data_IF_301912531444
#
_entry.id   IF_301912531444
#
_cell.length_a   1.000
_cell.length_b   1.000
_cell.length_c   1.000
_cell.angle_alpha   90.00
_cell.angle_beta   90.00
_cell.angle_gamma   90.00
#
_symmetry.space_group_name_H-M   'P 1'
#
loop_
_entity.id
_entity.type
_entity.pdbx_description
1 polymer ?
#
# COMPACT_ATOMS: atom_id res chain seq x y z
N UNK A 1 15.06 27.94 -2.82
CA UNK A 1 15.20 26.89 -3.56
C UNK A 1 14.56 25.76 -3.19
N UNK A 2 13.88 25.54 -1.82
CA UNK A 2 12.97 24.21 -1.61
C UNK A 2 12.01 24.10 -2.84
N UNK A 3 12.09 25.43 -3.64
CA UNK A 3 10.59 25.23 -4.60
C UNK A 3 11.31 24.65 -6.40
N UNK A 4 12.75 25.02 -6.15
CA UNK A 4 13.46 24.70 -7.40
C UNK A 4 13.66 22.98 -6.45
N UNK A 5 13.68 22.24 -5.58
CA UNK A 5 13.96 21.06 -5.60
C UNK A 5 12.78 20.42 -5.81
N UNK A 6 11.36 21.58 -5.62
CA UNK A 6 10.24 20.40 -5.92
C UNK A 6 10.07 20.39 -6.96
N UNK A 7 10.05 21.20 -8.27
CA UNK A 7 10.31 21.55 -9.44
C UNK A 7 11.49 19.76 -10.18
N UNK A 8 12.86 19.88 -9.70
CA UNK A 8 13.48 18.92 -9.65
C UNK A 8 13.23 17.47 -9.43
N UNK A 9 12.26 17.29 -8.45
CA UNK A 9 11.72 15.46 -8.34
C UNK A 9 10.78 15.83 -9.32
N UNK A 10 9.69 16.82 -9.19
CA UNK A 10 8.83 16.81 -10.67
C UNK A 10 9.14 16.44 -11.49
N UNK A 11 10.18 16.78 -12.01
CA UNK A 11 10.91 16.59 -13.55
C UNK A 11 11.30 15.05 -13.55
N UNK A 12 11.95 14.77 -12.67
CA UNK A 12 12.55 13.54 -12.25
C UNK A 12 11.59 12.64 -12.78
N UNK A 13 10.58 12.85 -12.00
CA UNK A 13 9.39 11.52 -12.11
C UNK A 13 8.52 11.71 -13.64
N UNK A 14 8.65 12.88 -13.71
CA UNK A 14 7.63 13.06 -15.18
C UNK A 14 8.32 12.35 -16.43
N UNK A 15 9.62 12.64 -16.27
CA UNK A 15 10.65 12.47 -17.29
C UNK A 15 10.82 13.63 -18.24
N UNK A 16 9.49 15.11 -18.26
CA UNK A 16 10.01 15.65 -18.94
C UNK A 16 9.47 17.25 -18.61
N UNK A 17 10.47 18.06 -18.79
CA UNK A 17 9.69 19.56 -18.47
C UNK A 17 8.45 20.20 -18.60
N UNK A 18 7.91 19.40 -19.31
CA UNK A 18 6.12 19.52 -20.01
C UNK A 18 5.01 19.79 -19.34
N UNK A 19 5.41 17.75 -19.01
CA UNK A 19 4.27 17.75 -17.95
C UNK A 19 4.89 17.74 -16.47
N UNK A 20 5.58 18.06 -15.85
CA UNK A 20 6.35 18.71 -14.50
C UNK A 20 5.61 19.56 -14.73
N UNK A 21 5.33 20.94 -15.70
CA UNK A 21 5.06 21.97 -15.76
C UNK A 21 3.53 22.17 -15.11
N UNK A 22 2.85 20.90 -15.73
CA UNK A 22 1.41 21.02 -15.80
C UNK A 22 0.82 20.42 -14.46
N UNK A 23 1.70 19.37 -13.78
CA UNK A 23 1.72 19.19 -12.34
C UNK A 23 1.94 19.79 -11.50
N UNK A 24 2.42 21.38 -11.96
CA UNK A 24 2.87 21.99 -11.10
C UNK A 24 2.44 23.39 -11.15
N UNK A 25 1.59 23.35 -12.21
CA UNK A 25 1.01 24.35 -12.47
C UNK A 25 1.67 26.01 -13.31
N UNK A 26 3.03 25.25 -13.94
CA UNK A 26 3.80 26.15 -14.29
C UNK A 26 3.87 25.90 -15.81
N UNK A 27 4.29 26.66 -16.41
CA UNK A 27 4.94 27.06 -18.19
C UNK A 27 6.79 26.04 -18.25
N UNK A 28 6.61 25.20 -19.06
CA UNK A 28 7.92 24.67 -19.33
C UNK A 28 8.87 25.47 -19.40
N UNK A 29 9.00 26.88 -20.03
CA UNK A 29 9.69 27.87 -19.33
C UNK A 29 10.49 28.50 -17.96
N UNK A 30 9.05 28.05 -17.38
CA UNK A 30 9.05 28.44 -15.68
C UNK A 30 10.15 27.52 -15.06
N UNK A 31 9.54 26.21 -15.60
CA UNK A 31 10.49 24.57 -15.33
C UNK A 31 11.94 24.72 -15.42
N UNK A 32 12.20 25.07 -16.64
CA UNK A 32 13.34 24.78 -16.99
C UNK A 32 14.30 26.08 -16.18
N UNK A 33 13.60 27.78 -16.05
CA UNK A 33 14.48 28.25 -15.42
C UNK A 33 14.75 27.85 -13.95
N UNK A 34 13.25 27.39 -13.30
CA UNK A 34 14.01 26.44 -11.75
C UNK A 34 14.92 26.26 -11.73
N UNK A 35 14.94 25.01 -12.58
CA UNK A 35 16.24 23.79 -12.78
C UNK A 35 17.28 24.29 -12.93
N UNK A 36 17.13 25.44 -13.88
CA UNK A 36 18.51 26.32 -14.31
C UNK A 36 19.10 26.76 -12.94
N UNK A 37 18.16 27.36 -12.06
CA UNK A 37 19.05 28.13 -10.89
C UNK A 37 19.33 26.87 -9.88
N UNK A 38 18.67 25.85 -9.37
CA UNK A 38 19.08 25.18 -8.95
C UNK A 38 20.70 24.39 -9.22
N UNK A 39 20.93 24.27 -10.51
CA UNK A 39 22.01 23.69 -10.87
C UNK A 39 23.15 24.45 -10.83
N UNK A 40 22.74 26.05 -11.23
CA UNK A 40 23.64 27.14 -10.66
C UNK A 40 23.94 27.21 -9.00
N UNK A 41 23.00 26.84 -8.51
CA UNK A 41 23.23 27.11 -6.44
C UNK A 41 24.00 25.86 -6.31
N UNK A 42 23.95 24.68 -7.18
CA UNK A 42 24.62 23.30 -6.37
C UNK A 42 25.87 23.09 -7.18
N UNK A 43 25.85 23.95 -8.26
CA UNK A 43 27.07 23.87 -9.33
C UNK A 43 27.43 22.84 -10.16
N UNK A 44 26.22 21.99 -9.69
CA UNK A 44 26.63 21.04 -11.04
C UNK A 44 24.95 20.72 -12.32
N UNK A 45 25.45 20.12 -13.30
CA UNK A 45 24.15 19.74 -13.86
C UNK A 45 23.53 18.35 -13.27
N UNK A 46 22.05 18.43 -13.43
CA UNK A 46 21.99 17.37 -12.78
C UNK A 46 21.05 16.24 -13.94
N UNK A 47 20.48 16.92 -14.95
CA UNK A 47 20.30 16.21 -16.24
C UNK A 47 21.42 16.49 -16.98
N UNK A 48 20.73 15.33 -17.88
CA UNK A 48 21.98 14.76 -19.38
C UNK A 48 21.64 15.95 -20.47
N UNK A 49 22.14 16.75 -21.24
CA UNK A 49 22.39 17.57 -21.76
C UNK A 49 21.93 17.16 -23.45
N UNK A 50 20.94 17.25 -23.82
CA UNK A 50 20.55 17.19 -25.41
C UNK A 50 19.50 15.68 -25.66
N UNK A 51 18.85 14.94 -24.69
CA UNK A 51 18.21 14.19 -24.58
C UNK A 51 16.22 14.96 -25.28
N UNK A 52 15.86 14.08 -26.13
CA UNK A 52 14.40 15.04 -25.86
C UNK A 52 12.87 14.73 -24.76
N UNK A 53 14.16 13.40 -23.61
CA UNK A 53 13.51 13.37 -22.28
C UNK A 53 14.45 13.84 -21.16
N UNK A 54 13.88 14.53 -19.84
CA UNK A 54 14.81 14.82 -18.72
C UNK A 54 15.25 13.60 -18.23
N UNK A 55 16.33 13.16 -18.62
CA UNK A 55 17.26 11.93 -18.38
C UNK A 55 18.16 12.71 -17.07
N UNK A 56 17.67 11.84 -15.93
CA UNK A 56 18.90 12.42 -14.62
C UNK A 56 20.61 11.88 -15.04
N UNK A 57 21.18 12.56 -14.93
CA UNK A 57 22.68 12.16 -14.79
C UNK A 57 23.11 11.68 -13.93
N UNK A 58 24.62 11.46 -13.67
CA UNK A 58 25.38 10.56 -12.04
C UNK A 58 24.48 11.43 -11.10
N UNK A 59 25.03 13.04 -11.17
CA UNK A 59 24.43 13.84 -10.07
C UNK A 59 23.40 13.63 -9.76
N UNK A 60 22.02 14.08 -10.66
CA UNK A 60 20.75 13.92 -10.67
C UNK A 60 20.62 12.72 -9.84
N UNK A 61 20.84 11.38 -9.76
CA UNK A 61 20.28 10.39 -9.06
C UNK A 61 20.90 10.13 -7.84
N UNK A 62 21.96 10.60 -7.52
CA UNK A 62 22.16 10.72 -6.16
C UNK A 62 21.83 11.88 -5.90
N UNK A 63 21.49 12.85 -6.23
CA UNK A 63 21.03 14.27 -5.58
C UNK A 63 18.78 14.11 -5.14
N UNK A 64 18.96 13.41 -5.90
CA UNK A 64 16.75 12.88 -6.39
C UNK A 64 16.64 12.71 -4.53
N UNK A 65 17.23 11.67 -3.82
CA UNK A 65 16.86 11.09 -2.63
C UNK A 65 17.05 12.22 -1.45
N UNK A 66 18.35 12.57 -1.58
CA UNK A 66 18.90 13.95 -0.75
C UNK A 66 17.81 15.73 -0.96
N UNK A 67 17.39 15.29 -2.01
CA UNK A 67 15.90 16.67 -2.70
C UNK A 67 14.81 16.13 -2.05
N UNK A 68 14.06 14.91 -1.82
CA UNK A 68 13.00 14.73 -1.79
C UNK A 68 13.29 14.61 0.23
N UNK A 69 14.40 14.40 0.42
CA UNK A 69 14.15 14.65 2.21
C UNK A 69 14.30 15.87 2.22
N UNK A 70 14.86 16.47 2.26
CA UNK A 70 15.26 18.11 2.48
C UNK A 70 13.48 19.03 1.95
N UNK A 71 12.80 18.11 0.78
CA UNK A 71 11.66 19.12 0.66
C UNK A 71 10.56 18.42 1.78
N UNK A 72 10.75 16.98 2.49
CA UNK A 72 10.23 16.41 3.19
C UNK A 72 10.30 17.20 4.37
N UNK A 73 11.77 17.66 4.91
CA UNK A 73 11.76 18.22 6.22
C UNK A 73 11.20 19.65 6.29
N UNK A 74 11.26 20.36 5.17
CA UNK A 74 10.69 21.86 5.11
C UNK A 74 9.87 21.84 4.89
N UNK A 75 8.98 20.72 4.70
CA UNK A 75 7.04 20.48 4.59
C UNK A 75 6.87 19.99 5.87
N UNK A 76 7.43 19.26 6.76
CA UNK A 76 7.05 19.33 7.72
C UNK A 76 7.72 20.10 9.16
N UNK A 77 8.54 21.46 8.60
CA UNK A 77 8.83 22.56 9.41
C UNK A 77 7.51 23.82 9.42
N UNK A 78 7.41 23.47 7.78
CA UNK A 78 5.95 24.61 8.00
C UNK A 78 5.02 23.87 8.50
N UNK A 79 4.54 22.57 8.56
CA UNK A 79 3.31 22.19 9.21
C UNK A 79 3.30 22.63 10.88
N UNK A 80 4.86 22.77 11.55
CA UNK A 80 5.11 22.90 12.47
C UNK A 80 4.42 24.52 13.25
N UNK A 81 4.82 25.21 12.11
CA UNK A 81 5.14 26.72 12.08
C UNK A 81 3.19 27.02 12.43
N UNK A 82 2.57 26.47 11.67
CA UNK A 82 0.99 26.68 11.73
C UNK A 82 0.31 25.86 12.76
N UNK A 83 0.47 26.27 14.12
CA UNK A 83 -0.43 25.41 15.13
C UNK A 83 -2.04 25.61 14.32
N UNK A 84 -2.37 24.36 14.09
CA UNK A 84 -3.72 24.34 13.62
C UNK A 84 -4.27 23.32 12.44
N UNK A 85 -3.41 23.63 11.37
CA UNK A 85 -3.40 23.40 10.06
C UNK A 85 -3.04 22.72 9.77
N UNK A 86 -3.66 21.17 9.64
CA UNK A 86 -2.40 20.30 8.77
C UNK A 86 -3.05 20.39 7.83
N UNK A 87 -2.32 20.62 6.39
CA UNK A 87 -2.56 20.99 5.25
C UNK A 87 -1.37 19.83 3.88
N UNK A 88 -1.82 19.62 2.74
CA UNK A 88 -0.76 18.87 2.15
C UNK A 88 -1.18 18.18 1.46
N UNK A 89 -0.39 16.61 0.88
CA UNK A 89 -0.68 15.69 -0.02
C UNK A 89 -0.24 14.26 0.90
N UNK A 90 -1.20 13.28 0.67
CA UNK A 90 -0.70 12.30 1.23
C UNK A 90 -1.13 10.59 0.20
N UNK A 91 0.16 9.95 -0.06
CA UNK A 91 -0.17 9.13 -1.54
C UNK A 91 -0.15 7.56 -0.44
N UNK A 92 -1.04 7.22 -0.47
CA UNK A 92 -1.44 5.86 0.33
C UNK A 92 -1.44 4.52 -0.30
N UNK A 93 -0.48 3.67 -0.42
CA UNK A 93 -0.66 2.01 -1.28
C UNK A 93 -1.35 1.82 -0.46
N UNK A 94 -2.17 0.49 -0.86
CA UNK A 94 -3.16 0.33 -0.49
C UNK A 94 -3.73 -1.08 -1.29
N UNK A 95 -3.26 -2.34 -0.62
CA UNK A 95 -4.29 -3.80 -1.22
C UNK A 95 -5.72 -3.74 -1.19
N UNK A 96 -6.73 -4.60 -2.28
CA UNK A 96 -7.76 -4.27 -2.46
C UNK A 96 -8.73 -4.86 -1.27
N UNK A 97 -8.51 -5.70 -0.33
CA UNK A 97 -8.98 -6.43 0.60
C UNK A 97 -9.29 -5.09 1.91
N UNK A 98 -8.26 -3.97 2.01
CA UNK A 98 -8.08 -3.03 3.28
C UNK A 98 -9.03 -1.49 2.75
N UNK A 99 -8.56 -1.53 1.52
CA UNK A 99 -10.19 -0.20 0.26
C UNK A 99 -11.21 -0.75 0.55
N UNK A 100 -11.83 -2.03 0.62
CA UNK A 100 -13.23 -2.21 1.51
C UNK A 100 -13.58 -1.85 2.23
N UNK A 101 -12.84 -1.92 3.00
CA UNK A 101 -13.81 -1.13 5.29
C UNK A 101 -12.60 -0.32 5.60
N UNK A 102 -11.57 -1.00 6.15
CA UNK A 102 -10.52 -0.35 6.95
C UNK A 102 -10.11 1.08 6.75
N UNK A 103 -9.84 1.15 5.27
CA UNK A 103 -9.13 2.30 4.45
C UNK A 103 -10.40 3.61 4.39
N UNK A 104 -11.72 2.86 4.26
CA UNK A 104 -12.99 3.65 3.98
C UNK A 104 -13.43 4.15 5.65
N UNK A 105 -13.21 3.46 6.48
CA UNK A 105 -13.58 4.12 7.66
C UNK A 105 -12.46 4.93 8.16
N UNK A 106 -11.32 4.91 7.86
CA UNK A 106 -10.50 5.85 8.59
C UNK A 106 -10.14 6.99 7.81
N UNK A 107 -10.67 6.92 6.22
CA UNK A 107 -10.36 8.24 5.90
C UNK A 107 -11.80 9.28 6.02
N UNK A 108 -13.04 8.29 6.46
CA UNK A 108 -14.06 9.03 7.09
C UNK A 108 -13.87 9.93 8.30
N UNK A 109 -13.16 9.25 9.35
CA UNK A 109 -12.65 10.08 10.34
C UNK A 109 -11.63 10.89 9.88
N UNK A 110 -10.81 10.49 9.23
CA UNK A 110 -9.16 11.74 8.86
C UNK A 110 -9.89 13.21 8.38
N UNK A 111 -10.61 13.00 7.27
CA UNK A 111 -11.26 14.00 6.30
C UNK A 111 -12.12 14.75 7.23
N UNK A 112 -12.55 14.33 8.24
CA UNK A 112 -13.47 15.34 9.11
C UNK A 112 -12.48 16.27 9.75
N UNK A 113 -11.35 15.59 10.21
CA UNK A 113 -10.00 16.08 11.18
C UNK A 113 -9.42 17.49 10.50
N UNK A 114 -9.21 16.57 8.97
CA UNK A 114 -8.04 17.38 8.37
C UNK A 114 -8.54 17.28 6.74
N UNK A 115 -9.58 18.53 6.72
CA UNK A 115 -10.58 18.64 5.25
C UNK A 115 -9.89 19.28 4.02
N UNK A 116 -8.48 19.99 4.41
CA UNK A 116 -7.56 20.46 3.62
C UNK A 116 -5.88 19.51 3.22
N UNK A 117 -6.24 18.38 3.61
CA UNK A 117 -5.25 17.13 3.06
C UNK A 117 -6.06 16.81 1.72
N UNK A 118 -4.97 16.42 0.59
CA UNK A 118 -5.35 15.58 -0.58
C UNK A 118 -4.55 14.61 -0.38
N UNK A 119 -5.85 13.64 -0.33
CA UNK A 119 -5.45 11.78 -0.11
C UNK A 119 -5.26 11.46 -1.40
N UNK A 120 -4.51 10.33 -1.89
CA UNK A 120 -4.17 9.61 -3.33
C UNK A 120 -4.18 8.24 -2.76
N UNK A 121 -5.17 7.29 -3.40
CA UNK A 121 -5.34 6.17 -3.04
C UNK A 121 -4.34 5.39 -4.02
N UNK A 122 -3.37 4.43 -3.71
CA UNK A 122 -2.70 3.58 -4.50
C UNK A 122 -2.92 2.28 -4.84
N UNK A 123 -3.66 1.69 -5.79
CA UNK A 123 -3.72 0.41 -5.77
C UNK A 123 -2.84 -0.81 -6.24
N UNK A 124 -2.70 -1.97 -5.15
CA UNK A 124 -2.10 -2.47 -5.79
C UNK A 124 -1.70 -3.89 -4.97
N UNK A 125 -0.83 -4.78 -5.37
CA UNK A 125 -0.25 -6.33 -4.51
C UNK A 125 0.83 -5.75 -3.84
N UNK A 126 0.74 -6.60 -2.83
CA UNK A 126 1.64 -6.63 -0.89
C UNK A 126 3.40 -5.87 -1.57
N UNK A 127 3.62 -6.68 -2.48
CA UNK A 127 5.33 -7.05 -2.94
C UNK A 127 5.59 -5.38 -3.76
N UNK A 128 4.39 -5.59 -4.68
CA UNK A 128 4.76 -3.59 -5.64
C UNK A 128 4.82 -2.71 -4.43
N UNK A 129 3.58 -2.30 -3.53
CA UNK A 129 3.20 -1.77 -2.69
C UNK A 129 4.72 -1.54 -1.86
N UNK A 130 5.23 -2.11 -1.76
CA UNK A 130 6.85 -2.28 -0.76
C UNK A 130 7.65 -1.69 -1.10
N UNK A 131 7.75 -1.98 -2.83
CA UNK A 131 8.99 -1.38 -3.61
C UNK A 131 8.50 0.22 -3.43
N UNK A 132 7.06 0.25 -3.77
CA UNK A 132 6.46 1.85 -4.14
C UNK A 132 6.89 3.06 -2.72
N UNK A 133 6.83 2.20 -1.81
CA UNK A 133 6.92 2.65 0.03
C UNK A 133 8.72 3.14 -0.22
N UNK A 134 9.16 2.50 -0.62
CA UNK A 134 10.65 1.93 -0.52
C UNK A 134 11.59 3.13 -1.90
N UNK A 135 10.85 3.19 -2.57
CA UNK A 135 11.49 4.42 -3.83
C UNK A 135 10.72 5.61 -3.76
N UNK A 136 9.95 5.93 -2.29
CA UNK A 136 9.18 7.00 -2.17
C UNK A 136 8.23 7.28 -3.25
N UNK A 137 7.65 6.58 -3.78
CA UNK A 137 6.63 6.90 -4.83
C UNK A 137 5.08 6.84 -3.66
N UNK A 138 4.92 6.15 -2.56
CA UNK A 138 3.79 6.55 -1.74
C UNK A 138 4.60 6.68 -0.55
N UNK A 139 4.09 7.56 0.04
CA UNK A 139 4.31 8.02 1.99
C UNK A 139 3.83 6.46 2.44
N UNK A 140 2.66 5.77 2.57
CA UNK A 140 2.74 4.96 3.55
C UNK A 140 2.09 3.48 2.74
N UNK A 141 2.11 2.61 2.77
CA UNK A 141 1.40 1.62 2.44
C UNK A 141 0.93 0.25 3.19
N UNK A 142 -0.45 0.15 3.26
CA UNK A 142 -1.61 -0.85 3.96
C UNK A 142 -1.40 -2.12 3.32
N UNK A 143 -0.85 -3.61 4.03
CA UNK A 143 -0.54 -4.03 3.08
C UNK A 143 -0.61 -5.53 4.17
N UNK A 144 -0.56 -6.77 3.38
CA UNK A 144 -0.33 -8.12 4.16
C UNK A 144 1.33 -7.95 4.71
N UNK A 145 1.62 -8.56 6.05
CA UNK A 145 2.97 -8.66 6.69
C UNK A 145 4.13 -9.36 5.81
N UNK A 146 4.69 -8.98 5.13
CA UNK A 146 5.86 -9.12 4.59
C UNK A 146 6.60 -10.43 5.33
N UNK A 147 7.07 -11.60 4.54
CA UNK A 147 7.63 -12.75 4.68
C UNK A 147 8.82 -12.82 5.38
N UNK A 148 9.22 -11.63 5.07
CA UNK A 148 10.72 -11.38 5.08
C UNK A 148 11.12 -10.20 5.43
N UNK A 149 12.76 -9.99 5.78
CA UNK A 149 13.17 -8.54 6.78
C UNK A 149 12.95 -7.22 6.21
N UNK A 150 12.47 -6.51 6.74
CA UNK A 150 12.33 -5.05 5.82
C UNK A 150 13.68 -4.26 5.81
N UNK A 151 13.57 -3.79 4.81
CA UNK A 151 14.79 -2.61 5.07
C UNK A 151 14.81 -1.78 6.11
N UNK A 152 16.41 -1.65 6.49
CA UNK A 152 16.80 -0.69 7.50
C UNK A 152 15.57 0.72 7.91
N UNK A 153 15.28 1.35 6.47
CA UNK A 153 14.51 2.53 6.91
C UNK A 153 13.29 2.49 6.59
N UNK A 154 12.55 1.03 6.40
CA UNK A 154 10.68 0.92 7.05
C UNK A 154 10.30 0.30 8.15
N UNK A 155 9.46 0.54 8.44
CA UNK A 155 8.66 -0.08 9.78
C UNK A 155 7.64 -0.99 9.31
N UNK A 156 7.47 -1.94 10.22
CA UNK A 156 6.03 -2.44 10.21
C UNK A 156 4.41 -2.01 11.51
N UNK A 157 3.79 -0.99 11.49
CA UNK A 157 3.39 -1.54 11.97
C UNK A 157 1.74 -2.04 12.15
N UNK A 158 1.43 -3.00 12.88
CA UNK A 158 0.54 -3.72 12.85
C UNK A 158 -1.09 -3.11 13.24
N UNK A 159 -1.98 -3.57 12.38
CA UNK A 159 -3.24 -3.20 12.30
C UNK A 159 -4.07 -4.30 13.09
N UNK A 160 -4.11 -5.13 12.26
CA UNK A 160 -5.33 -5.99 12.57
C UNK A 160 -4.90 -7.84 11.99
N UNK A 161 -5.20 -8.77 12.77
CA UNK A 161 -4.99 -10.03 12.29
C UNK A 161 -6.43 -10.87 11.86
N UNK A 162 -6.68 -11.53 10.50
CA UNK A 162 -7.68 -11.74 9.79
C UNK A 162 -7.78 -13.43 9.88
N UNK A 163 -8.72 -13.46 10.34
CA UNK A 163 -8.91 -15.26 10.32
C UNK A 163 -8.85 -15.85 8.83
N UNK A 164 -8.05 -16.76 8.39
CA UNK A 164 -8.56 -17.63 6.80
C UNK A 164 -9.32 -18.37 7.52
N UNK A 165 -10.75 -18.67 6.74
CA UNK A 165 -11.50 -19.92 6.45
C UNK A 165 -12.06 -20.19 5.96
N UNK A 166 -12.10 -21.48 5.80
CA UNK A 166 -12.67 -22.38 4.56
C UNK A 166 -14.11 -21.42 4.10
N UNK A 167 -13.86 -20.69 2.48
CA UNK A 167 -15.16 -20.81 1.50
C UNK A 167 -15.47 -21.81 0.76
N UNK A 168 -16.96 -22.22 0.72
CA UNK A 168 -17.78 -22.95 0.00
C UNK A 168 -19.06 -22.37 0.02
N UNK A 169 -19.75 -22.67 -1.24
CA UNK A 169 -21.05 -22.78 -1.70
C UNK A 169 -21.65 -23.22 -0.50
N UNK A 170 -22.85 -22.01 -0.27
CA UNK A 170 -24.11 -21.98 0.62
C UNK A 170 -24.80 -23.46 0.67
N UNK A 171 -24.96 -23.88 -0.60
CA UNK A 171 -25.73 -25.18 -1.26
C UNK A 171 -24.63 -26.37 -0.56
N UNK A 172 -23.93 -26.20 -0.74
CA UNK A 172 -23.08 -27.45 -0.26
C UNK A 172 -23.30 -27.88 1.16
N UNK A 173 -23.52 -29.58 1.34
CA UNK A 173 -23.48 -30.08 2.43
C UNK A 173 -22.52 -30.06 3.26
N UNK A 174 -23.03 -29.98 4.53
CA UNK A 174 -21.74 -29.88 6.13
C UNK A 174 -20.69 -31.51 5.72
N UNK A 175 -19.36 -30.65 5.82
CA UNK A 175 -18.33 -31.59 5.83
C UNK A 175 -17.20 -31.27 6.87
N UNK A 176 -16.36 -31.92 8.03
CA UNK A 176 -15.21 -31.40 8.11
C UNK A 176 -14.39 -30.98 6.68
N UNK A 177 -13.84 -29.65 7.47
CA UNK A 177 -13.27 -28.90 6.32
C UNK A 177 -12.04 -29.26 6.02
N UNK A 178 -11.11 -30.74 6.29
CA UNK A 178 -10.46 -31.10 5.95
C UNK A 178 -10.59 -32.16 4.53
N UNK A 179 -11.45 -33.03 4.76
CA UNK A 179 -12.30 -33.46 3.43
C UNK A 179 -13.18 -32.65 2.59
N UNK A 180 -13.69 -31.73 2.76
CA UNK A 180 -14.20 -31.04 1.58
C UNK A 180 -13.01 -30.31 1.22
N UNK A 181 -11.57 -29.55 1.48
CA UNK A 181 -10.29 -29.60 1.48
C UNK A 181 -9.82 -30.53 0.09
N UNK A 182 -10.15 -32.01 0.60
CA UNK A 182 -9.23 -32.75 -0.22
C UNK A 182 -10.26 -33.00 -1.43
N UNK A 183 -11.63 -33.31 -1.23
CA UNK A 183 -12.53 -33.92 -2.07
C UNK A 183 -12.92 -32.59 -3.39
N UNK A 184 -12.80 -31.28 -3.04
CA UNK A 184 -13.31 -30.57 -4.05
C UNK A 184 -12.37 -29.73 -4.81
N UNK A 185 -12.82 -29.20 -6.58
CA UNK A 185 -11.96 -28.63 -6.67
C UNK A 185 -11.33 -26.82 -5.54
N UNK A 186 -10.08 -27.02 -5.81
CA UNK A 186 -9.74 -25.59 -5.20
C UNK A 186 -9.35 -24.33 -5.74
N UNK A 187 -10.05 -23.47 -5.57
CA UNK A 187 -9.68 -22.10 -6.02
C UNK A 187 -8.40 -21.00 -5.11
N UNK A 188 -7.27 -21.78 -5.75
CA UNK A 188 -6.07 -20.98 -5.26
C UNK A 188 -5.66 -19.52 -5.42
N UNK A 189 -5.56 -18.78 -3.77
CA UNK A 189 -5.19 -17.51 -3.35
C UNK A 189 -3.61 -18.01 -4.19
N UNK A 190 -3.23 -16.78 -4.72
CA UNK A 190 -1.82 -16.80 -5.82
C UNK A 190 -0.74 -16.69 -4.73
N UNK A 191 0.06 -18.05 -5.25
CA UNK A 191 1.24 -18.48 -3.96
C UNK A 191 2.16 -17.23 -3.98
N UNK A 192 2.47 -16.33 -4.94
CA UNK A 192 3.45 -15.04 -5.21
C UNK A 192 3.16 -14.47 -4.26
N UNK A 193 1.84 -13.95 -4.05
CA UNK A 193 1.27 -12.84 -3.39
C UNK A 193 1.64 -13.27 -1.86
N UNK A 194 1.53 -12.31 -1.10
CA UNK A 194 2.01 -12.40 0.66
C UNK A 194 0.74 -13.47 1.42
N UNK A 195 -0.58 -13.00 1.03
CA UNK A 195 -1.60 -13.57 1.32
C UNK A 195 -1.85 -15.16 0.90
N UNK A 196 -1.67 -15.59 -0.32
CA UNK A 196 -1.24 -16.98 -1.02
C UNK A 196 -0.20 -17.48 -0.25
N UNK A 197 0.51 -17.21 0.09
CA UNK A 197 1.66 -17.48 0.77
C UNK A 197 1.71 -18.04 2.04
N UNK A 198 0.74 -17.16 2.78
CA UNK A 198 0.13 -18.11 4.12
C UNK A 198 -0.46 -19.06 3.94
N UNK A 199 -1.81 -19.20 2.60
CA UNK A 199 -2.26 -20.11 2.52
C UNK A 199 -1.74 -21.87 2.44
N UNK A 200 -0.75 -21.76 1.63
CA UNK A 200 0.23 -22.28 1.18
C UNK A 200 1.33 -22.99 1.94
N UNK A 201 1.50 -22.31 3.18
CA UNK A 201 2.11 -22.59 4.60
C UNK A 201 1.09 -23.86 5.34
N UNK A 202 0.03 -22.74 4.80
CA UNK A 202 -0.81 -23.61 6.07
C UNK A 202 -0.82 -25.53 5.55
N UNK A 203 -1.61 -25.22 3.88
CA UNK A 203 -1.53 -26.80 3.45
C UNK A 203 -0.17 -27.44 3.76
N UNK A 204 0.84 -26.58 3.30
CA UNK A 204 2.06 -27.74 3.91
C UNK A 204 1.82 -28.30 5.28
N UNK A 205 1.95 -27.32 6.22
CA UNK A 205 2.02 -27.56 7.55
C UNK A 205 1.12 -29.03 7.88
N UNK A 206 -0.06 -28.76 7.36
CA UNK A 206 -1.18 -29.21 7.71
C UNK A 206 -1.39 -31.14 6.76
N UNK A 207 -0.14 -30.99 5.64
CA UNK A 207 -0.07 -32.03 4.86
C UNK A 207 -1.33 -32.49 3.89
N UNK A 208 -1.85 -31.21 3.52
CA UNK A 208 -3.11 -31.43 2.33
C UNK A 208 -2.80 -30.88 1.46
N UNK A 209 -2.73 -32.29 0.02
CA UNK A 209 -2.98 -31.75 -1.17
C UNK A 209 -3.97 -31.59 -1.69
N UNK A 210 -4.53 -30.57 -2.38
CA UNK A 210 -5.86 -30.10 -2.81
C UNK A 210 -5.60 -30.16 -4.29
N UNK A 211 -6.91 -30.56 -4.61
CA UNK A 211 -6.89 -30.46 -6.63
C UNK A 211 -7.45 -29.06 -7.36
N UNK A 212 -6.55 -28.45 -7.25
CA UNK A 212 -6.09 -26.82 -8.27
C UNK A 212 -6.54 -26.73 -9.18
N UNK A 213 -7.58 -25.84 -9.32
CA UNK A 213 -8.45 -25.41 -10.95
C UNK A 213 -8.31 -24.15 -10.96
N UNK A 214 -7.83 -23.75 -9.89
CA UNK A 214 -7.65 -21.81 -10.95
C UNK A 214 -7.30 -21.21 -9.77
N UNK A 215 -5.82 -20.31 -9.71
CA UNK A 215 -5.41 -19.74 -9.19
C UNK A 215 -5.68 -18.06 -9.56
N UNK A 216 -5.62 -17.23 -8.49
CA UNK A 216 -5.93 -15.50 -8.69
C UNK A 216 -5.49 -15.22 -7.42
N UNK A 217 -5.26 -13.59 -7.42
CA UNK A 217 -4.79 -12.92 -6.50
C UNK A 217 -5.61 -11.93 -5.63
N UNK A 218 -6.85 -12.13 -6.27
CA UNK A 218 -8.50 -11.23 -6.04
C UNK A 218 -9.07 -11.99 -5.39
N UNK A 219 -9.29 -11.71 -4.00
CA UNK A 219 -10.18 -12.05 -2.93
C UNK A 219 -11.77 -12.20 -3.20
N UNK A 220 -12.19 -11.06 -4.28
CA UNK A 220 -13.59 -11.22 -3.80
C UNK A 220 -14.04 -12.00 -5.53
N UNK A 221 -12.92 -11.95 -6.53
CA UNK A 221 -13.43 -12.93 -7.81
C UNK A 221 -13.44 -14.11 -6.91
N UNK A 222 -12.63 -14.45 -6.37
CA UNK A 222 -12.11 -16.35 -5.83
C UNK A 222 -13.93 -15.98 -5.08
N UNK A 223 -14.22 -15.15 -3.90
CA UNK A 223 -15.30 -16.14 -3.58
C UNK A 223 -16.57 -15.92 -4.40
N UNK A 224 -16.46 -14.85 -5.41
CA UNK A 224 -17.83 -15.19 -6.62
C UNK A 224 -17.31 -16.53 -7.19
N UNK A 225 -16.28 -17.06 -7.64
CA UNK A 225 -15.90 -18.57 -8.04
C UNK A 225 -16.45 -19.50 -6.72
N UNK A 226 -16.12 -19.32 -6.22
CA UNK A 226 -16.96 -20.38 -5.10
C UNK A 226 -18.21 -20.35 -4.92
N UNK A 227 -19.02 -19.06 -4.55
CA UNK A 227 -20.34 -18.82 -4.59
C UNK A 227 -21.13 -19.45 -5.86
N UNK A 228 -20.44 -19.53 -7.01
CA UNK A 228 -20.93 -19.84 -8.49
C UNK A 228 -20.48 -21.67 -8.56
N UNK A 229 -20.15 -22.28 -7.62
CA UNK A 229 -19.98 -23.64 -7.67
C UNK A 229 -18.86 -24.60 -8.29
N UNK A 230 -17.36 -23.41 -8.22
CA UNK A 230 -16.27 -23.52 -9.24
C UNK A 230 -15.45 -24.19 -8.35
N UNK A 231 -15.95 -24.29 -7.06
CA UNK A 231 -14.86 -24.98 -5.74
C UNK A 231 -14.79 -24.23 -4.58
N UNK A 232 -13.97 -24.67 -4.24
CA UNK A 232 -14.01 -24.25 -2.71
C UNK A 232 -12.22 -23.41 -2.48
N UNK A 233 -12.20 -22.61 -1.70
CA UNK A 233 -11.08 -21.73 -1.15
C UNK A 233 -10.58 -21.68 0.27
N UNK A 234 -9.49 -21.29 1.06
CA UNK A 234 -9.00 -20.73 1.70
C UNK A 234 -8.77 -19.02 1.72
N UNK A 235 -10.01 -18.47 2.11
CA UNK A 235 -9.93 -16.92 2.15
C UNK A 235 -10.21 -16.08 3.83
N UNK A 236 -9.17 -15.30 3.73
CA UNK A 236 -9.50 -14.62 5.03
C UNK A 236 -10.72 -13.66 5.37
N UNK A 237 -11.35 -14.32 6.52
CA UNK A 237 -12.53 -13.36 6.72
C UNK A 237 -13.17 -11.91 6.90
N UNK A 238 -13.21 -11.60 5.72
CA UNK A 238 -13.03 -10.06 5.81
C UNK A 238 -14.68 -8.98 6.19
N UNK A 239 -14.49 -8.24 6.46
CA UNK A 239 -16.03 -7.57 7.00
C UNK A 239 -16.79 -7.31 5.84
N UNK A 240 -15.67 -6.63 4.92
CA UNK A 240 -16.63 -6.13 3.71
C UNK A 240 -17.04 -7.07 2.69
N UNK A 241 -16.84 -8.13 2.89
CA UNK A 241 -17.31 -9.29 1.78
C UNK A 241 -18.40 -10.01 1.97
N UNK A 242 -18.78 -9.41 0.74
CA UNK A 242 -20.47 -10.33 0.55
C UNK A 242 -19.98 -12.28 0.69
N UNK A 243 -21.10 -11.99 1.71
CA UNK A 243 -21.40 -13.87 1.84
C UNK A 243 -22.45 -14.07 1.69
N UNK A 244 -23.17 -13.74 0.57
CA UNK A 244 -24.44 -14.39 0.14
C UNK A 244 -23.83 -15.59 -0.71
N UNK A 245 -24.79 -16.28 -0.35
CA UNK A 245 -24.43 -17.89 -1.05
C UNK A 245 -22.71 -18.31 -0.73
N UNK A 246 -22.95 -17.87 0.51
CA UNK A 246 -21.37 -18.58 0.61
C UNK A 246 -21.52 -19.45 2.26
N UNK A 247 -20.74 -20.19 2.07
CA UNK A 247 -20.54 -20.93 3.81
C UNK A 247 -19.03 -20.56 4.12
N UNK A 248 -18.84 -19.77 5.04
CA UNK A 248 -17.63 -19.49 5.67
C UNK A 248 -17.26 -20.17 7.21
N UNK A 249 -16.48 -21.47 6.89
CA UNK A 249 -16.19 -22.15 7.87
C UNK A 249 -15.01 -22.21 8.72
N UNK A 250 -14.64 -22.03 9.86
CA UNK A 250 -13.30 -21.63 10.63
C UNK A 250 -12.92 -23.13 10.70
N UNK A 251 -11.72 -23.25 10.99
CA UNK A 251 -11.03 -24.07 10.87
C UNK A 251 -10.41 -24.94 12.25
N UNK A 252 -11.20 -24.02 12.99
CA UNK A 252 -10.77 -24.88 14.72
C UNK A 252 -9.80 -24.43 15.17
N UNK A 253 -9.07 -25.57 15.94
CA UNK A 253 -7.75 -25.88 16.82
C UNK A 253 -6.81 -25.64 15.51
N UNK A 254 -7.03 -25.99 13.84
CA UNK A 254 -5.86 -25.66 13.00
C UNK A 254 -6.45 -24.19 12.62
N UNK A 255 -6.77 -22.89 13.14
CA UNK A 255 -6.97 -21.64 12.41
C UNK A 255 -5.61 -20.95 12.48
N UNK A 256 -5.72 -19.80 11.50
CA UNK A 256 -4.47 -19.36 11.11
C UNK A 256 -4.62 -18.27 10.61
N UNK A 257 -3.91 -16.97 10.93
CA UNK A 257 -4.40 -15.17 10.22
C UNK A 257 -3.43 -14.94 9.17
N UNK A 258 -3.65 -14.29 8.33
CA UNK A 258 -2.61 -13.02 8.30
C UNK A 258 -2.84 -11.93 9.07
N UNK A 259 -1.23 -11.20 8.78
CA UNK A 259 -1.27 -10.01 9.26
C UNK A 259 -1.59 -8.68 8.64
N UNK A 260 -2.62 -7.59 8.71
CA UNK A 260 -2.50 -6.43 8.18
C UNK A 260 -2.21 -5.30 8.59
N UNK A 261 -0.96 -4.33 8.39
CA UNK A 261 -0.25 -3.55 8.79
C UNK A 261 0.30 -2.21 7.89
N UNK A 262 0.48 -1.35 8.45
CA UNK A 262 1.16 0.11 7.74
C UNK A 262 2.78 -0.66 7.51
N UNK A 263 2.93 0.04 6.21
CA UNK A 263 4.31 0.08 6.43
C UNK A 263 4.87 1.36 5.54
N UNK A 264 6.16 1.81 6.16
CA UNK A 264 6.53 3.53 5.73
C UNK A 264 7.95 3.68 6.59
N UNK A 265 8.39 4.91 6.25
CA UNK A 265 9.40 5.21 7.30
C UNK A 265 8.71 5.73 8.94
N UNK A 266 9.13 5.15 9.61
CA UNK A 266 8.77 5.11 11.18
C UNK A 266 9.45 5.52 11.61
N UNK A 267 9.53 6.03 13.25
CA UNK A 267 8.15 6.47 13.79
C UNK A 267 7.75 7.43 12.90
N UNK A 268 6.27 7.05 12.59
CA UNK A 268 5.05 8.04 11.83
C UNK A 268 5.29 9.41 12.86
N UNK A 269 5.83 11.07 12.71
CA UNK A 269 5.73 11.80 13.38
C UNK A 269 4.27 12.12 13.77
N UNK A 270 4.14 12.26 15.22
CA UNK A 270 2.83 12.29 15.13
C UNK A 270 2.14 13.53 14.77
N UNK A 271 2.82 15.17 14.59
CA UNK A 271 2.42 15.89 13.87
C UNK A 271 2.08 16.02 12.29
N UNK A 272 2.71 15.10 11.91
CA UNK A 272 2.43 14.92 10.27
C UNK A 272 0.98 14.10 10.13
N UNK A 273 0.98 14.45 8.48
CA UNK A 273 -0.20 13.77 7.62
C UNK A 273 0.02 12.42 8.04
N UNK A 274 0.99 12.26 7.60
CA UNK A 274 1.46 10.28 7.57
C UNK A 274 0.94 10.13 9.57
N UNK A 275 1.64 10.84 10.49
CA UNK A 275 1.05 10.15 11.65
C UNK A 275 -0.57 10.29 11.82
N UNK A 276 -1.10 11.53 11.66
CA UNK A 276 -2.30 11.97 11.55
C UNK A 276 -2.92 10.45 11.20
N UNK A 277 -3.22 9.85 9.75
CA UNK A 277 -3.11 8.89 9.43
C UNK A 277 -2.90 7.29 10.10
N UNK A 278 -2.41 7.29 10.22
CA UNK A 278 -1.50 6.22 10.70
C UNK A 278 -2.70 6.04 12.50
N UNK A 279 -2.90 7.00 13.00
CA UNK A 279 -3.89 7.33 14.19
C UNK A 279 -4.95 6.90 14.07
N UNK A 280 -5.86 7.51 12.39
CA UNK A 280 -7.36 7.13 12.26
C UNK A 280 -7.45 5.64 12.12
N UNK A 281 -6.12 4.96 11.34
CA UNK A 281 -6.23 3.94 10.89
C UNK A 281 -6.05 2.46 12.08
N UNK A 282 -5.05 2.79 12.75
CA UNK A 282 -5.03 2.39 14.20
C UNK A 282 -6.71 2.47 14.95
N UNK A 283 -7.07 3.39 14.82
CA UNK A 283 -8.58 3.46 15.47
C UNK A 283 -9.58 3.04 14.94
N UNK A 284 -9.43 2.93 13.77
CA UNK A 284 -10.38 2.31 12.70
C UNK A 284 -10.25 0.63 12.71
N UNK A 285 -8.90 0.53 13.25
CA UNK A 285 -8.36 -1.11 13.04
C UNK A 285 -9.12 -1.68 15.14
N UNK A 286 -9.68 -0.83 15.51
CA UNK A 286 -9.71 -0.96 17.28
C UNK A 286 -8.41 -1.75 17.93
N UNK A 287 -7.36 -0.43 17.27
CA UNK A 287 -5.77 -0.90 17.96
C UNK A 287 -5.29 0.25 18.21
N UNK A 288 -4.01 0.22 19.17
CA UNK A 288 -3.15 1.53 19.32
C UNK A 288 -1.92 1.34 18.27
N UNK A 289 -1.73 2.38 18.06
CA UNK A 289 0.30 2.43 17.35
C UNK A 289 1.52 2.11 18.69
N UNK A 290 2.04 1.18 18.06
CA UNK A 290 3.13 0.83 18.93
C UNK A 290 4.23 2.20 19.05
N UNK A 291 4.83 2.80 19.88
CA UNK A 291 5.64 3.48 20.20
C UNK A 291 7.13 3.19 19.25
#
# INVERSE_FOLDING_TARGET
VIKEFKTFIAVARDGTFTGAGAQLGLTQSAVSAQIKRLEDYLGVALFDRGARAAVLNAHGREMLPQAEELVAMAERMASTAGAGHVSGSLRIGAIASVQQDLLVRALGEFRAGYPDVRVRIVPGVSLSLLGQVDAGEVDMALLIRPPFALPPELGWQPLLREEVVLAMPAAMAPAPWREVLAAQPFIRYDRASFGGRVVDLFLKKQRIAVHEAVELDEIEAIANMVRHGLGVALLPRLRGLDTDGLRLVSLGDAAFHREIGIIGRLPFDAGSVGGKMAECLARAAGTTLTP
#
